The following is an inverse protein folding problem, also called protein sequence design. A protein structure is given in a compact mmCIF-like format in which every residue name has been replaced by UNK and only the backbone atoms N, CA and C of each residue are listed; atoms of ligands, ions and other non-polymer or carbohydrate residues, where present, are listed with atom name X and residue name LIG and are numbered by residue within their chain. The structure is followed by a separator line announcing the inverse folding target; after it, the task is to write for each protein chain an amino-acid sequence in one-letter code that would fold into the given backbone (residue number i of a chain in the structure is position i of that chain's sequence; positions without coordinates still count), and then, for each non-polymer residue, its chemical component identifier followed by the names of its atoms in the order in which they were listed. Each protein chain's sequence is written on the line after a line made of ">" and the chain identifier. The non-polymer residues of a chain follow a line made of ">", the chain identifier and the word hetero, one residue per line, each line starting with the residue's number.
data_IF_712408471840
#
_entry.id   IF_712408471840
#
_cell.length_a   1.000
_cell.length_b   1.000
_cell.length_c   1.000
_cell.angle_alpha   90.00
_cell.angle_beta   90.00
_cell.angle_gamma   90.00
#
_symmetry.space_group_name_H-M   'P 1'
#
loop_
_entity.id
_entity.type
_entity.pdbx_description
1 polymer ?
#
# COMPACT_ATOMS: atom_id res chain seq x y z
N UNK A 1 -7.71 3.74 4.13
CA UNK A 1 -6.93 4.15 4.07
C UNK A 1 -6.39 5.35 4.29
N UNK A 2 -5.43 5.46 5.76
CA UNK A 2 -4.86 6.76 5.99
C UNK A 2 -2.92 6.82 5.64
N UNK A 3 -2.74 7.75 4.29
CA UNK A 3 -1.01 7.94 4.13
C UNK A 3 -0.85 9.16 4.92
N UNK A 4 0.15 8.96 5.79
CA UNK A 4 0.87 10.70 6.20
C UNK A 4 -0.25 11.47 6.78
N UNK A 5 -1.00 10.86 7.90
CA UNK A 5 -2.41 11.03 8.74
C UNK A 5 -3.14 11.29 8.10
N UNK A 6 -3.42 12.00 6.86
CA UNK A 6 -4.64 11.81 5.92
C UNK A 6 -5.37 11.05 5.33
N UNK A 7 -6.65 11.03 6.22
CA UNK A 7 -7.75 9.97 5.59
C UNK A 7 -7.72 9.99 4.21
N UNK A 8 -8.14 8.57 3.25
CA UNK A 8 -8.55 8.64 1.79
C UNK A 8 -9.49 8.08 1.66
N UNK A 9 -10.43 7.74 3.26
CA UNK A 9 -11.38 7.13 2.98
C UNK A 9 -12.37 7.32 1.79
N UNK A 10 -12.66 8.65 1.57
CA UNK A 10 -14.27 9.47 0.99
C UNK A 10 -13.50 9.30 -0.88
N UNK A 11 -12.25 8.83 -1.03
CA UNK A 11 -11.32 9.30 -2.42
C UNK A 11 -11.09 7.40 -3.15
N UNK A 12 -11.22 6.79 -1.73
CA UNK A 12 -11.10 4.94 -2.72
C UNK A 12 -12.05 4.49 -2.27
N UNK A 13 -12.14 3.85 -3.38
CA UNK A 13 -13.65 2.80 -3.89
C UNK A 13 -12.90 1.21 -4.16
N UNK A 14 -12.01 1.25 -4.07
CA UNK A 14 -11.00 0.16 -4.17
C UNK A 14 -9.76 0.31 -3.37
N UNK A 15 -8.88 -1.09 -2.81
CA UNK A 15 -8.15 -0.92 -2.20
C UNK A 15 -7.63 -2.68 -1.90
N UNK A 16 -6.43 -2.86 -2.34
CA UNK A 16 -5.63 -4.21 -2.65
C UNK A 16 -4.53 -4.07 -1.89
N UNK A 17 -4.07 -4.92 -0.98
CA UNK A 17 -3.06 -5.21 0.02
C UNK A 17 -2.54 -6.26 -0.55
N UNK A 18 -1.31 -6.13 -0.62
CA UNK A 18 -0.14 -7.25 -1.17
C UNK A 18 0.68 -7.51 -0.10
N UNK A 19 0.69 -9.08 0.40
CA UNK A 19 1.72 -9.47 1.23
C UNK A 19 2.28 -10.41 -0.09
N UNK A 20 3.82 -10.31 -0.36
CA UNK A 20 4.68 -11.25 -0.53
C UNK A 20 5.91 -12.00 -0.24
N UNK A 21 5.61 -12.90 0.59
CA UNK A 21 6.76 -13.51 1.39
C UNK A 21 8.04 -14.32 0.47
N UNK A 22 9.39 -13.79 1.11
CA UNK A 22 10.20 -14.31 -0.49
C UNK A 22 10.34 -15.89 0.58
N UNK A 23 10.19 -17.06 -0.59
CA UNK A 23 10.65 -18.16 -0.08
C UNK A 23 11.96 -18.09 -0.29
N UNK A 24 12.82 -18.92 0.43
CA UNK A 24 13.99 -19.54 0.63
C UNK A 24 14.30 -20.58 0.01
N UNK A 25 14.81 -20.96 -1.02
CA UNK A 25 15.42 -22.72 -1.08
C UNK A 25 16.24 -23.12 -0.17
N UNK A 26 15.82 -23.97 0.82
CA UNK A 26 16.86 -24.37 1.49
C UNK A 26 17.12 -26.22 1.82
N UNK A 27 16.30 -26.90 0.22
CA UNK A 27 16.67 -28.37 0.24
C UNK A 27 18.20 -28.37 -0.04
N UNK A 28 18.86 -29.42 0.26
CA UNK A 28 19.84 -29.88 0.29
C UNK A 28 19.99 -31.06 -0.06
N UNK A 29 21.72 -31.39 -0.67
CA UNK A 29 21.96 -32.84 -1.20
C UNK A 29 21.38 -33.77 0.03
N UNK A 30 20.71 -34.70 -0.19
CA UNK A 30 20.21 -35.81 0.50
C UNK A 30 18.41 -35.60 1.01
N UNK A 31 18.43 -34.79 0.80
CA UNK A 31 16.60 -34.64 0.79
C UNK A 31 15.91 -35.33 -0.03
N UNK A 32 15.12 -35.47 0.34
CA UNK A 32 13.75 -36.33 -0.15
C UNK A 32 12.75 -35.31 -0.69
N UNK A 33 12.57 -33.91 -0.25
CA UNK A 33 11.44 -33.05 -0.50
C UNK A 33 12.46 -31.81 -0.59
N UNK A 34 11.55 -31.08 -1.67
CA UNK A 34 11.75 -29.44 -1.36
C UNK A 34 11.43 -29.03 -0.22
N UNK A 35 12.71 -28.31 0.29
CA UNK A 35 12.93 -27.26 1.93
C UNK A 35 12.49 -26.41 0.97
N UNK A 36 11.60 -25.63 2.08
CA UNK A 36 11.20 -23.74 1.60
C UNK A 36 11.72 -22.91 3.01
N UNK A 37 12.40 -22.32 2.96
CA UNK A 37 12.24 -21.14 4.26
C UNK A 37 11.54 -19.70 4.01
N UNK A 38 10.57 -19.68 5.33
CA UNK A 38 10.37 -18.37 4.62
C UNK A 38 11.54 -17.27 4.85
N UNK A 39 11.38 -15.86 3.81
CA UNK A 39 12.61 -14.82 3.94
C UNK A 39 11.76 -13.50 4.51
N UNK A 40 11.99 -12.49 4.01
CA UNK A 40 11.17 -11.15 4.33
C UNK A 40 10.24 -10.99 3.28
N UNK A 41 8.86 -10.39 4.11
CA UNK A 41 7.60 -10.08 3.31
C UNK A 41 7.72 -8.76 2.84
N UNK A 42 7.70 -8.63 1.50
CA UNK A 42 7.24 -7.26 0.67
C UNK A 42 5.92 -6.85 0.86
N UNK A 43 5.66 -5.61 1.22
CA UNK A 43 4.02 -5.48 1.30
C UNK A 43 3.75 -3.89 0.10
N UNK A 44 2.75 -3.83 -0.49
CA UNK A 44 2.20 -3.16 -1.53
C UNK A 44 0.88 -3.05 -1.25
N UNK A 45 0.62 -1.59 -1.63
CA UNK A 45 -0.93 -1.64 -1.71
C UNK A 45 -1.14 -0.73 -2.79
N UNK A 46 -2.44 -1.01 -3.35
CA UNK A 46 -2.70 -0.26 -4.67
C UNK A 46 -4.27 0.23 -4.20
N UNK A 47 -4.46 1.00 -4.85
CA UNK A 47 -5.57 2.28 -4.24
C UNK A 47 -6.47 2.74 -5.61
N UNK A 48 -7.45 2.85 -5.71
CA UNK A 48 -8.38 3.73 -6.78
C UNK A 48 -9.54 3.75 -6.21
N UNK A 49 -10.37 4.82 -6.92
CA UNK A 49 -11.41 5.57 -7.11
C UNK A 49 -11.43 7.06 -7.86
N UNK A 50 -12.51 7.91 -6.94
CA UNK A 50 -12.82 8.71 -7.38
C UNK A 50 -11.82 10.39 -7.26
N UNK A 51 -11.41 10.89 -7.97
CA UNK A 51 -10.21 11.83 -7.72
C UNK A 51 -10.73 13.37 -7.26
N UNK A 52 -10.13 13.99 -6.30
CA UNK A 52 -10.33 15.03 -5.88
C UNK A 52 -9.41 16.12 -5.28
N UNK A 53 -9.50 16.66 -5.29
CA UNK A 53 -8.46 18.18 -4.87
C UNK A 53 -7.70 17.74 -3.98
N UNK A 54 -8.66 17.94 -2.76
CA UNK A 54 -7.77 16.83 -1.47
C UNK A 54 -7.10 16.03 -1.59
N UNK A 55 -7.50 14.91 -2.43
CA UNK A 55 -6.50 13.98 -2.88
C UNK A 55 -4.95 14.38 -3.21
N UNK A 56 -5.23 15.09 -4.04
CA UNK A 56 -3.77 15.22 -5.16
C UNK A 56 -3.08 16.41 -3.74
N UNK A 57 -3.88 16.83 -3.01
CA UNK A 57 -3.20 17.77 -2.28
C UNK A 57 -2.13 16.72 -0.97
N UNK A 58 -3.16 15.80 -0.88
CA UNK A 58 -2.35 14.51 0.19
C UNK A 58 -0.80 13.71 -0.91
N UNK A 59 -1.70 13.49 -2.25
CA UNK A 59 -0.40 12.47 -2.59
C UNK A 59 0.35 12.65 -3.77
N UNK A 60 -0.19 14.16 -4.65
CA UNK A 60 0.58 14.72 -5.58
C UNK A 60 1.95 15.01 -5.15
N UNK A 61 2.19 16.04 -4.30
CA UNK A 61 3.21 16.75 -4.37
C UNK A 61 4.39 15.32 -3.83
N UNK A 62 3.69 14.15 -3.42
CA UNK A 62 4.94 13.56 -2.32
C UNK A 62 5.26 11.88 -4.36
N UNK A 63 4.63 12.13 -5.10
CA UNK A 63 4.18 11.62 -6.65
C UNK A 63 5.54 12.44 -7.52
N UNK A 64 5.51 14.26 -7.27
CA UNK A 64 6.09 14.88 -8.23
C UNK A 64 7.65 15.39 -7.28
N UNK A 65 7.83 15.26 -6.05
CA UNK A 65 9.07 15.32 -5.33
C UNK A 65 9.05 13.99 -4.73
N UNK A 66 9.10 12.66 -4.77
CA UNK A 66 9.97 11.80 -3.90
C UNK A 66 10.08 12.33 -2.63
N UNK A 67 9.91 12.20 -1.56
CA UNK A 67 10.25 12.48 -0.14
C UNK A 67 11.56 11.21 0.63
N UNK A 68 12.39 12.48 1.32
CA UNK A 68 13.30 12.08 1.58
C UNK A 68 13.35 10.95 2.80
N UNK A 69 12.06 11.06 3.69
CA UNK A 69 11.76 10.42 4.83
C UNK A 69 10.44 9.84 3.85
N UNK A 70 9.92 8.52 3.56
CA UNK A 70 8.92 7.56 3.56
C UNK A 70 7.71 8.03 4.71
N UNK A 71 6.81 7.82 4.23
CA UNK A 71 5.40 8.43 5.04
C UNK A 71 5.03 7.41 6.06
N UNK A 72 3.83 7.44 7.02
CA UNK A 72 3.22 6.67 7.52
C UNK A 72 2.19 6.01 6.88
N UNK A 73 1.47 4.41 7.32
CA UNK A 73 0.65 4.21 6.51
C UNK A 73 -0.45 3.62 7.55
N UNK A 74 -1.75 3.56 6.92
CA UNK A 74 -2.69 2.44 8.13
C UNK A 74 -3.40 2.49 6.81
N UNK A 75 -4.29 0.77 7.23
CA UNK A 75 -4.93 0.49 6.05
C UNK A 75 -5.68 -0.23 6.97
N UNK A 76 -7.26 0.05 6.84
CA UNK A 76 -7.94 -1.21 7.60
C UNK A 76 -8.40 -1.88 6.61
N UNK A 77 -9.07 -2.79 6.97
CA UNK A 77 -10.18 -3.90 6.11
C UNK A 77 -11.49 -4.42 7.09
N UNK A 78 -12.67 -4.20 6.51
CA UNK A 78 -13.80 -4.76 7.12
C UNK A 78 -14.30 -3.67 8.00
N UNK A 79 -15.46 -3.78 8.14
CA UNK A 79 -16.61 -3.07 9.23
C UNK A 79 -15.79 -3.43 10.79
N UNK A 80 -16.69 -2.02 11.63
CA UNK A 80 -16.02 -2.14 12.90
C UNK A 80 -16.00 -3.30 13.68
N UNK A 81 -17.11 -4.10 13.70
CA UNK A 81 -17.52 -4.83 14.32
C UNK A 81 -16.46 -6.34 13.80
N UNK A 82 -15.79 -6.21 12.95
CA UNK A 82 -14.87 -7.54 12.35
C UNK A 82 -13.85 -7.04 11.49
N UNK A 83 -12.63 -6.27 12.00
CA UNK A 83 -11.69 -5.29 11.65
C UNK A 83 -10.54 -5.86 11.88
N UNK A 84 -9.62 -6.08 10.42
CA UNK A 84 -8.35 -6.00 10.45
C UNK A 84 -7.45 -4.43 9.74
N UNK A 85 -6.98 -3.81 11.21
CA UNK A 85 -5.89 -2.80 10.96
C UNK A 85 -4.66 -3.49 11.31
N UNK A 86 -3.66 -2.73 9.92
CA UNK A 86 -2.20 -3.09 9.11
C UNK A 86 -1.74 -1.56 9.38
N UNK A 87 -0.80 -1.21 10.81
CA UNK A 87 -0.51 0.00 10.75
C UNK A 87 1.23 0.15 10.36
N UNK A 88 1.84 1.19 9.52
CA UNK A 88 3.07 1.39 9.34
C UNK A 88 3.46 2.24 10.09
N UNK A 89 4.22 2.76 10.65
CA UNK A 89 5.14 4.24 11.24
C UNK A 89 5.44 4.69 10.28
N UNK A 90 6.04 5.96 10.62
CA UNK A 90 6.41 7.33 9.36
C UNK A 90 7.96 6.63 9.50
N UNK A 91 8.46 6.75 7.54
CA UNK A 91 9.94 5.75 7.52
C UNK A 91 9.40 5.01 6.39
N UNK A 92 7.89 3.85 6.73
CA UNK A 92 8.38 3.09 5.08
C UNK A 92 6.72 3.25 4.25
N UNK A 93 6.14 4.17 4.32
CA UNK A 93 5.54 3.95 2.61
C UNK A 93 5.82 5.15 1.80
N UNK A 94 6.29 4.96 0.23
CA UNK A 94 6.27 5.93 -0.63
C UNK A 94 5.19 5.81 -1.84
N UNK A 95 5.02 6.77 -2.33
CA UNK A 95 3.89 6.90 -3.23
C UNK A 95 5.00 6.29 -4.46
N UNK A 96 4.06 4.86 -5.21
CA UNK A 96 5.66 4.71 -6.63
C UNK A 96 4.65 4.47 -7.95
N UNK A 97 3.47 5.06 -7.60
CA UNK A 97 2.71 4.78 -8.94
C UNK A 97 1.68 5.94 -8.63
N UNK A 98 1.16 7.11 -9.22
CA UNK A 98 0.07 7.78 -9.20
C UNK A 98 -0.23 8.07 -10.50
N UNK A 99 -1.57 7.34 -11.27
CA UNK A 99 -2.12 7.79 -11.91
C UNK A 99 -3.63 8.55 -12.11
N UNK A 100 -3.38 9.73 -12.82
CA UNK A 100 -5.09 10.06 -13.05
C UNK A 100 -5.83 10.15 -14.30
N UNK A 101 -7.30 9.80 -14.48
CA UNK A 101 -7.48 9.82 -15.92
C UNK A 101 -8.91 10.37 -16.00
N UNK A 102 -8.50 11.58 -16.79
CA UNK A 102 -9.79 12.42 -17.02
C UNK A 102 -10.53 11.88 -18.07
N UNK A 103 -11.75 11.84 -17.96
CA UNK A 103 -12.99 11.60 -19.19
C UNK A 103 -13.90 12.67 -19.27
N UNK A 104 -13.68 12.68 -21.10
CA UNK A 104 -14.31 13.86 -21.32
C UNK A 104 -15.82 14.02 -21.10
N UNK A 105 -16.69 13.28 -20.44
CA UNK A 105 -18.11 13.24 -19.67
C UNK A 105 -18.10 13.82 -18.36
N UNK A 106 -16.87 14.35 -18.01
CA UNK A 106 -16.10 15.30 -16.69
C UNK A 106 -15.87 14.20 -15.62
N UNK A 107 -16.19 13.14 -15.52
CA UNK A 107 -15.33 12.36 -14.55
C UNK A 107 -13.86 12.19 -14.57
N UNK A 108 -13.28 12.48 -13.30
CA UNK A 108 -11.95 12.18 -12.98
C UNK A 108 -11.86 11.13 -12.08
N UNK A 109 -10.80 9.86 -12.19
CA UNK A 109 -10.59 8.97 -11.61
C UNK A 109 -8.92 8.73 -11.70
N UNK A 110 -8.65 7.92 -10.15
CA UNK A 110 -7.18 7.63 -10.05
C UNK A 110 -7.03 6.38 -9.71
N UNK A 111 -5.56 5.76 -9.74
CA UNK A 111 -4.77 5.27 -9.22
C UNK A 111 -3.57 5.01 -8.63
N UNK A 112 -3.58 4.56 -7.34
CA UNK A 112 -1.77 5.00 -7.13
C UNK A 112 -1.50 3.42 -6.46
N UNK A 113 -0.28 3.01 -6.60
CA UNK A 113 0.28 2.28 -5.56
C UNK A 113 1.31 2.56 -4.59
N UNK A 114 1.14 2.42 -3.01
CA UNK A 114 2.33 2.59 -2.51
C UNK A 114 3.52 1.34 -1.90
N UNK A 115 4.39 1.19 -2.49
CA UNK A 115 5.44 0.73 -2.00
C UNK A 115 5.64 0.99 -0.68
N UNK A 116 5.97 -0.50 0.26
CA UNK A 116 5.74 -0.21 1.60
C UNK A 116 7.52 -1.27 2.44
N UNK A 117 8.17 -0.45 3.27
CA UNK A 117 9.42 -1.30 3.54
C UNK A 117 9.01 -0.95 5.21
N UNK A 118 9.25 -2.65 5.54
CA UNK A 118 9.18 -2.75 6.89
C UNK A 118 7.65 -3.80 7.07
N UNK A 119 7.62 -4.39 8.41
CA UNK A 119 6.51 -4.94 8.88
C UNK A 119 5.27 -3.93 9.51
N UNK A 120 4.17 -4.38 9.41
CA UNK A 120 3.10 -3.45 10.06
C UNK A 120 3.01 -4.37 11.54
N UNK A 121 2.18 -3.21 12.13
CA UNK A 121 2.18 -3.42 13.22
C UNK A 121 -0.28 -4.34 13.18
N UNK A 122 -0.22 -5.29 12.98
CA UNK A 122 -1.37 -5.81 12.90
C UNK A 122 -2.37 -5.71 14.51
N UNK A 123 -3.48 -5.03 14.26
CA UNK A 123 -4.14 -5.08 15.47
C UNK A 123 -5.69 -5.42 15.02
#
# INVERSE_FOLDING_TARGET
>A
VTYNAVALTNYCNTQQMDAVVAAIDTTHFGSTAEETTPGSTKWKVDLGGNWDIALDNAVGPDAVTPPTTKRALVVVFGPVSNRATYTWASGSAFVSNYSIKADPKGMITWSGTLEISGAPTRS
#
